data_IF_902176753908
#
_entry.id   IF_902176753908
#
_cell.length_a   1.000
_cell.length_b   1.000
_cell.length_c   1.000
_cell.angle_alpha   90.00
_cell.angle_beta   90.00
_cell.angle_gamma   90.00
#
_symmetry.space_group_name_H-M   'P 1'
#
loop_
_entity.id
_entity.type
_entity.pdbx_description
1 polymer ?
#
# COMPACT_ATOMS: atom_id res chain seq x y z
N UNK A 1 38.00 -29.26 7.07
CA UNK A 1 37.55 -28.01 5.76
C UNK A 1 36.75 -28.28 5.48
N UNK A 2 35.63 -28.62 5.51
CA UNK A 2 34.40 -28.91 4.53
C UNK A 2 32.64 -28.23 4.48
N UNK A 3 32.76 -27.17 5.45
CA UNK A 3 31.67 -26.57 5.96
C UNK A 3 31.75 -24.99 5.06
N UNK A 4 33.36 -24.60 4.96
CA UNK A 4 33.22 -22.80 4.62
C UNK A 4 32.81 -22.38 3.38
N UNK A 5 32.39 -23.66 2.55
CA UNK A 5 31.92 -23.43 0.92
C UNK A 5 30.31 -23.62 1.71
N UNK A 6 29.47 -23.36 2.10
CA UNK A 6 28.04 -23.56 2.51
C UNK A 6 27.59 -22.09 2.30
N UNK A 7 28.16 -21.47 3.16
CA UNK A 7 27.78 -20.03 3.49
C UNK A 7 27.65 -19.13 2.59
N UNK A 8 28.46 -19.16 0.90
CA UNK A 8 28.62 -18.23 -0.05
C UNK A 8 27.37 -18.53 -1.28
N UNK A 9 26.27 -18.77 -1.06
CA UNK A 9 25.41 -19.26 -2.12
C UNK A 9 24.04 -18.36 -1.66
N UNK A 10 23.80 -17.94 -0.22
CA UNK A 10 22.59 -16.90 0.24
C UNK A 10 22.98 -15.93 -0.10
N UNK A 11 23.66 -14.93 -1.14
CA UNK A 11 23.58 -13.84 -1.25
C UNK A 11 23.03 -12.73 -2.59
N UNK A 12 21.75 -13.69 -3.54
CA UNK A 12 21.31 -13.83 -4.38
C UNK A 12 19.89 -13.74 -4.02
N UNK A 13 19.33 -12.57 -4.16
CA UNK A 13 17.28 -12.54 -4.36
C UNK A 13 16.87 -12.60 -2.92
N UNK A 14 17.63 -11.08 -3.04
CA UNK A 14 16.89 -10.11 -1.69
C UNK A 14 16.26 -8.80 -2.83
N UNK A 15 15.92 -9.23 -4.14
CA UNK A 15 15.02 -8.30 -5.39
C UNK A 15 13.84 -7.98 -4.34
N UNK A 16 14.23 -7.06 -3.62
CA UNK A 16 12.69 -6.84 -3.03
C UNK A 16 11.73 -6.31 -4.35
N UNK A 17 10.44 -6.48 -4.24
CA UNK A 17 10.14 -6.12 -5.38
C UNK A 17 9.38 -4.76 -5.45
N UNK A 18 10.67 -4.21 -6.35
CA UNK A 18 10.56 -3.18 -7.12
C UNK A 18 9.59 -3.06 -8.09
N UNK A 19 9.39 -1.66 -8.73
CA UNK A 19 8.71 -1.47 -9.99
C UNK A 19 9.12 -1.39 -11.13
N UNK A 20 8.74 -3.12 -12.11
CA UNK A 20 9.16 -3.20 -13.25
C UNK A 20 9.54 -2.33 -14.39
N UNK A 21 10.81 -2.53 -14.62
CA UNK A 21 11.30 -1.49 -15.51
C UNK A 21 13.15 -1.54 -15.24
N UNK A 22 13.79 -0.91 -15.98
CA UNK A 22 15.68 -0.41 -15.59
C UNK A 22 15.70 0.67 -15.24
N UNK A 23 14.72 1.55 -15.93
CA UNK A 23 14.85 3.50 -15.58
C UNK A 23 13.78 3.64 -15.20
N UNK A 24 13.83 4.79 -14.38
CA UNK A 24 13.02 5.58 -13.36
C UNK A 24 11.57 5.71 -14.18
N UNK A 25 11.98 6.41 -15.60
CA UNK A 25 10.62 6.37 -16.78
C UNK A 25 9.72 4.83 -16.69
N UNK A 26 10.86 3.96 -16.83
CA UNK A 26 9.64 2.62 -17.20
C UNK A 26 9.10 2.14 -15.92
N UNK A 27 9.99 2.26 -14.33
CA UNK A 27 8.86 2.00 -13.78
C UNK A 27 7.95 3.29 -13.27
N UNK A 28 7.66 4.46 -13.64
CA UNK A 28 6.73 5.25 -13.73
C UNK A 28 5.56 4.72 -14.64
N UNK A 29 6.10 4.07 -15.95
CA UNK A 29 5.41 3.37 -17.11
C UNK A 29 4.70 2.03 -16.48
N UNK A 30 5.09 1.28 -15.65
CA UNK A 30 4.45 0.39 -15.18
C UNK A 30 3.54 0.66 -14.20
N UNK A 31 3.87 1.96 -13.12
CA UNK A 31 3.26 1.96 -12.09
C UNK A 31 1.83 2.74 -12.45
N UNK A 32 2.01 3.12 -13.77
CA UNK A 32 0.89 3.74 -14.24
C UNK A 32 0.08 2.96 -14.93
N UNK A 33 0.51 1.88 -15.67
CA UNK A 33 0.09 0.82 -16.17
C UNK A 33 -1.02 0.00 -15.18
N UNK A 34 -0.61 -0.58 -14.21
CA UNK A 34 -1.02 -1.13 -13.21
C UNK A 34 -1.77 -0.21 -12.06
N UNK A 35 -1.39 0.95 -11.87
CA UNK A 35 -2.77 2.29 -12.50
C UNK A 35 -4.16 1.84 -12.56
N UNK A 36 -4.07 2.09 -13.76
CA UNK A 36 -5.01 1.70 -14.48
C UNK A 36 -6.11 0.46 -15.04
N UNK A 37 -5.03 -0.95 -15.02
CA UNK A 37 -6.06 -2.03 -14.61
C UNK A 37 -6.49 -2.50 -13.46
N UNK A 38 -5.53 -1.42 -12.18
CA UNK A 38 -6.77 -1.82 -11.25
C UNK A 38 -8.23 -1.32 -10.72
N UNK A 39 -7.59 0.56 -11.34
CA UNK A 39 -8.94 1.15 -11.35
C UNK A 39 -10.01 0.22 -12.42
N UNK A 40 -10.06 -0.16 -13.43
CA UNK A 40 -10.67 -0.83 -13.72
C UNK A 40 -11.10 -1.85 -13.56
N UNK A 41 -10.34 -3.01 -13.15
CA UNK A 41 -11.34 -3.80 -12.37
C UNK A 41 -12.01 -3.35 -10.84
N UNK A 42 -11.42 -2.58 -10.37
CA UNK A 42 -12.54 -1.93 -9.15
C UNK A 42 -13.69 -1.65 -9.85
N UNK A 43 -13.92 -0.75 -10.53
CA UNK A 43 -14.84 -0.57 -11.43
C UNK A 43 -15.89 -1.35 -11.75
N UNK A 44 -15.40 -2.68 -12.51
CA UNK A 44 -15.80 -3.99 -12.66
C UNK A 44 -16.10 -4.66 -11.38
N UNK A 45 -16.35 -4.24 -10.26
CA UNK A 45 -16.23 -5.22 -9.04
C UNK A 45 -17.10 -4.40 -8.11
N UNK A 46 -16.76 -2.96 -8.55
CA UNK A 46 -17.72 -1.84 -7.55
C UNK A 46 -17.94 -0.59 -7.98
N UNK A 47 -19.17 -0.52 -9.40
CA UNK A 47 -19.03 0.69 -9.96
C UNK A 47 -19.60 1.68 -9.16
N UNK A 48 -19.63 1.81 -8.09
CA UNK A 48 -20.04 2.86 -7.27
C UNK A 48 -18.44 3.73 -6.81
N UNK A 49 -17.79 2.85 -7.28
CA UNK A 49 -16.40 3.52 -6.37
C UNK A 49 -15.75 4.40 -7.54
N UNK A 50 -16.31 4.45 -8.66
CA UNK A 50 -16.42 5.37 -9.90
C UNK A 50 -16.96 6.79 -9.48
N UNK A 51 -17.71 7.06 -8.40
CA UNK A 51 -18.57 8.10 -8.50
C UNK A 51 -17.79 8.48 -6.83
N UNK A 52 -17.26 7.73 -6.49
CA UNK A 52 -16.50 8.06 -5.07
C UNK A 52 -15.01 8.19 -5.25
N UNK A 53 -14.23 8.43 -6.52
CA UNK A 53 -13.09 8.43 -6.72
C UNK A 53 -13.18 9.73 -7.36
N UNK A 54 -14.50 10.21 -8.51
CA UNK A 54 -14.79 10.90 -9.41
C UNK A 54 -14.63 12.46 -8.41
N UNK A 55 -15.19 12.07 -6.96
CA UNK A 55 -15.65 12.99 -6.32
C UNK A 55 -14.59 13.33 -5.33
N UNK A 56 -13.39 12.85 -4.69
CA UNK A 56 -12.67 12.81 -4.21
C UNK A 56 -11.34 14.03 -4.30
N UNK A 57 -11.01 14.31 -3.58
CA UNK A 57 -9.67 15.09 -3.57
C UNK A 57 -8.12 14.21 -4.11
N UNK A 58 -8.21 13.28 -4.23
CA UNK A 58 -7.37 12.43 -4.69
C UNK A 58 -7.26 10.64 -3.97
N UNK A 59 -6.36 9.82 -4.94
CA UNK A 59 -6.44 8.46 -4.83
C UNK A 59 -5.14 7.77 -4.81
N UNK A 60 -4.78 6.62 -3.99
CA UNK A 60 -3.31 6.23 -4.78
C UNK A 60 -4.03 4.63 -5.09
N UNK A 61 -3.35 4.15 -5.60
CA UNK A 61 -3.41 2.79 -5.62
C UNK A 61 -1.67 2.02 -5.72
N UNK A 62 -2.11 1.06 -4.83
CA UNK A 62 -0.62 -0.04 -4.54
C UNK A 62 -0.93 -1.43 -5.37
N UNK A 63 0.46 -1.80 -5.54
CA UNK A 63 0.39 -3.22 -5.73
C UNK A 63 1.14 -3.58 -4.65
N UNK A 64 0.80 -4.64 -4.32
CA UNK A 64 1.79 -5.71 -3.30
C UNK A 64 2.04 -7.00 -2.95
N UNK A 65 2.63 -7.44 -2.84
CA UNK A 65 3.27 -8.85 -2.40
C UNK A 65 3.38 -9.06 -1.00
N UNK A 66 2.74 -9.79 -0.26
CA UNK A 66 2.74 -10.18 0.97
C UNK A 66 3.13 -11.71 1.16
N UNK A 67 4.05 -12.38 2.15
CA UNK A 67 4.37 -13.58 2.38
C UNK A 67 4.12 -13.98 4.18
N UNK A 68 3.94 -15.24 4.02
CA UNK A 68 2.97 -15.45 5.29
C UNK A 68 3.79 -16.68 5.46
N UNK A 69 4.55 -16.85 6.81
CA UNK A 69 5.11 -18.38 7.39
C UNK A 69 4.94 -18.46 9.04
N UNK A 70 4.13 -19.42 9.34
CA UNK A 70 3.75 -19.49 10.53
C UNK A 70 2.80 -18.11 10.96
N UNK A 71 3.72 -17.76 12.34
CA UNK A 71 3.04 -16.48 12.79
C UNK A 71 3.52 -14.90 12.24
N UNK A 72 4.90 -15.37 11.12
CA UNK A 72 5.46 -13.97 10.92
C UNK A 72 4.61 -13.49 9.62
N UNK A 73 4.21 -12.45 9.19
CA UNK A 73 3.95 -11.88 7.59
C UNK A 73 5.20 -10.62 7.90
N UNK A 74 5.04 -10.47 6.38
CA UNK A 74 5.98 -9.45 5.67
C UNK A 74 5.32 -8.97 4.54
N UNK A 75 5.77 -8.09 3.65
CA UNK A 75 5.57 -7.82 2.41
C UNK A 75 5.53 -6.73 1.84
N UNK A 76 5.80 -6.30 0.36
CA UNK A 76 6.33 -5.07 0.46
C UNK A 76 5.93 -4.97 -0.94
N UNK A 77 5.87 -3.48 -1.44
CA UNK A 77 5.28 -3.07 -3.11
C UNK A 77 5.26 -1.60 -3.40
N UNK A 78 4.78 -0.91 -4.24
CA UNK A 78 4.97 0.34 -4.64
C UNK A 78 3.41 0.99 -5.59
N UNK A 79 3.26 1.98 -5.44
CA UNK A 79 2.12 2.75 -6.35
C UNK A 79 2.61 4.18 -6.14
N UNK A 80 1.19 4.48 -7.13
CA UNK A 80 1.15 6.15 -6.63
C UNK A 80 -0.34 6.43 -6.31
N UNK A 81 -0.12 7.87 -6.22
CA UNK A 81 -0.73 8.99 -5.47
C UNK A 81 -0.94 10.16 -6.75
N UNK A 82 -2.32 10.16 -7.05
CA UNK A 82 -3.09 11.01 -7.95
C UNK A 82 -3.59 12.43 -7.17
N UNK A 83 -3.06 13.18 -7.02
CA UNK A 83 -4.03 14.62 -6.76
C UNK A 83 -4.91 15.13 -8.29
N UNK A 84 -6.16 14.82 -7.73
CA UNK A 84 -6.93 15.46 -8.94
C UNK A 84 -6.74 16.41 -8.64
N UNK A 85 -6.77 17.49 -8.34
CA UNK A 85 -6.83 19.52 -8.68
C UNK A 85 -5.59 19.89 -9.30
N UNK A 86 -4.60 19.07 -8.99
CA UNK A 86 -3.11 19.73 -9.63
C UNK A 86 -3.03 18.44 -10.46
N UNK A 87 -3.17 17.04 -11.16
CA UNK A 87 -3.18 16.19 -11.84
C UNK A 87 -1.67 15.26 -11.63
N UNK A 88 -1.54 15.92 -10.76
CA UNK A 88 0.19 15.50 -10.37
C UNK A 88 0.11 13.84 -9.67
N UNK A 89 1.10 13.20 -10.07
CA UNK A 89 1.26 11.61 -9.89
C UNK A 89 2.83 12.05 -8.26
N UNK A 90 2.54 10.96 -7.61
CA UNK A 90 3.44 11.46 -6.57
C UNK A 90 3.60 9.67 -6.76
N UNK A 91 4.96 9.00 -6.77
CA UNK A 91 4.83 7.32 -6.62
C UNK A 91 5.50 7.31 -5.46
N UNK A 92 5.37 6.10 -4.79
CA UNK A 92 5.16 5.79 -3.30
C UNK A 92 5.56 4.15 -3.49
N UNK A 93 6.18 3.93 -2.32
CA UNK A 93 6.56 2.60 -1.47
C UNK A 93 5.97 2.38 -0.45
N UNK A 94 5.41 0.94 -0.16
CA UNK A 94 5.16 0.18 1.09
C UNK A 94 5.60 -0.89 1.30
N UNK A 95 5.27 -1.08 2.70
CA UNK A 95 5.85 -2.26 3.38
C UNK A 95 5.00 -2.44 4.46
N UNK A 96 5.08 -3.94 4.88
CA UNK A 96 3.75 -4.70 5.82
C UNK A 96 4.70 -6.00 6.23
N UNK A 97 4.29 -5.15 7.46
CA UNK A 97 4.57 -6.20 8.36
C UNK A 97 3.76 -6.15 9.90
N UNK A 98 3.29 -8.33 10.22
CA UNK A 98 2.33 -8.10 11.11
C UNK A 98 2.50 -9.78 11.41
N UNK A 99 1.81 -10.16 12.89
CA UNK A 99 2.01 -11.47 13.06
C UNK A 99 0.51 -12.05 12.60
N UNK A 100 0.41 -13.36 12.73
CA UNK A 100 -0.62 -13.97 12.40
C UNK A 100 -0.66 -15.14 11.98
N UNK A 101 -1.21 -16.04 11.74
CA UNK A 101 -1.37 -17.60 11.77
C UNK A 101 -1.98 -17.90 10.15
N UNK A 102 -0.73 -18.18 8.94
CA UNK A 102 -0.74 -18.22 7.72
C UNK A 102 0.23 -18.99 7.20
N UNK A 103 0.28 -19.62 5.83
CA UNK A 103 1.25 -19.80 4.90
C UNK A 103 1.15 -19.35 3.40
N UNK A 104 1.85 -18.91 2.78
CA UNK A 104 1.82 -18.44 1.66
C UNK A 104 1.93 -17.15 1.07
N UNK A 105 1.72 -16.76 -0.68
CA UNK A 105 1.91 -15.17 -0.85
C UNK A 105 1.14 -15.03 -1.68
N UNK A 106 0.03 -13.85 -1.34
CA UNK A 106 -0.71 -12.98 -1.27
C UNK A 106 -0.27 -11.80 -2.30
N UNK A 107 -1.01 -11.68 -3.41
CA UNK A 107 -0.96 -10.68 -4.16
C UNK A 107 -2.03 -9.88 -4.25
N UNK A 108 -1.82 -8.43 -3.79
CA UNK A 108 -3.20 -7.93 -3.31
C UNK A 108 -2.69 -6.55 -4.21
N UNK A 109 -4.16 -5.91 -4.63
CA UNK A 109 -4.24 -4.36 -5.10
C UNK A 109 -5.01 -3.15 -3.86
N UNK A 110 -4.55 -2.30 -3.59
CA UNK A 110 -5.16 -1.58 -2.62
C UNK A 110 -5.60 -0.44 -3.40
N UNK A 111 -6.86 0.37 -3.30
CA UNK A 111 -6.92 1.69 -3.63
C UNK A 111 -7.40 2.22 -2.62
N UNK A 112 -6.65 3.20 -1.99
CA UNK A 112 -7.11 4.55 -0.99
C UNK A 112 -8.11 6.00 -1.67
N UNK A 113 -9.20 6.37 -1.11
CA UNK A 113 -9.87 7.34 -1.94
C UNK A 113 -10.03 8.25 -0.93
N UNK A 114 -8.99 9.39 -0.45
CA UNK A 114 -9.00 10.56 -0.02
C UNK A 114 -9.91 12.45 -0.20
N UNK A 115 -11.03 11.88 0.39
CA UNK A 115 -12.19 12.81 0.47
C UNK A 115 -11.85 14.29 1.46
N UNK A 116 -10.00 14.21 1.62
CA UNK A 116 -9.89 15.21 2.33
C UNK A 116 -8.14 15.97 2.33
N UNK A 117 -8.43 16.88 1.51
CA UNK A 117 -6.91 17.26 1.11
C UNK A 117 -6.19 17.40 1.92
N UNK A 118 -6.15 17.59 3.47
CA UNK A 118 -5.30 17.54 4.82
C UNK A 118 -4.52 15.77 4.19
N UNK A 119 -5.55 15.07 4.65
CA UNK A 119 -4.89 13.73 4.89
C UNK A 119 -4.64 13.46 3.35
N UNK A 120 -4.75 13.48 2.40
CA UNK A 120 -4.22 13.74 0.77
C UNK A 120 -2.94 14.10 1.13
N UNK A 121 -2.50 15.18 1.35
CA UNK A 121 -1.10 16.47 1.25
C UNK A 121 -0.25 15.22 2.62
N UNK A 122 -0.62 14.99 3.42
CA UNK A 122 0.07 14.27 5.03
C UNK A 122 0.19 13.31 4.51
N UNK A 123 -0.43 12.12 3.68
CA UNK A 123 -0.12 11.25 2.48
C UNK A 123 1.10 11.48 1.79
N UNK A 124 1.17 12.14 0.71
CA UNK A 124 2.09 12.57 0.10
C UNK A 124 3.50 13.17 0.69
N UNK A 125 3.44 13.73 1.82
CA UNK A 125 4.38 14.68 2.11
C UNK A 125 5.17 13.57 2.97
N UNK A 126 4.29 13.05 4.09
CA UNK A 126 4.97 12.18 5.33
C UNK A 126 4.49 10.67 5.15
N UNK A 127 3.89 10.29 3.90
CA UNK A 127 3.42 8.81 4.04
C UNK A 127 2.31 8.33 5.48
N UNK A 128 2.40 7.15 5.87
CA UNK A 128 1.14 6.99 6.55
C UNK A 128 1.81 5.32 7.48
N UNK A 129 1.37 5.57 8.51
CA UNK A 129 1.38 3.99 9.17
C UNK A 129 0.08 3.70 9.64
N UNK A 130 -0.40 2.57 9.20
CA UNK A 130 -1.11 1.81 10.15
C UNK A 130 -1.09 0.60 10.76
N UNK A 131 -1.60 0.60 11.93
CA UNK A 131 -0.96 -0.47 12.94
C UNK A 131 -2.33 -1.26 13.54
N UNK A 132 -1.76 -2.75 13.66
CA UNK A 132 -3.32 -3.46 14.55
C UNK A 132 -3.14 -2.72 16.03
N UNK A 133 -2.74 -1.73 16.87
CA UNK A 133 -2.75 -1.45 17.99
C UNK A 133 -2.44 0.00 17.58
N UNK A 134 -3.80 1.48 17.77
CA UNK A 134 -4.03 2.34 17.69
C UNK A 134 -2.40 2.81 19.19
N UNK A 135 -2.40 2.37 20.04
CA UNK A 135 -1.03 2.39 20.82
C UNK A 135 0.14 1.86 20.18
N UNK A 136 0.77 1.29 19.27
CA UNK A 136 1.90 0.77 18.70
C UNK A 136 1.71 1.80 17.84
N UNK A 137 1.09 2.44 16.65
CA UNK A 137 0.75 3.26 15.93
C UNK A 137 1.28 4.73 17.19
N UNK A 138 0.75 5.23 18.20
CA UNK A 138 0.76 6.32 18.71
C UNK A 138 2.53 6.10 19.59
N UNK A 139 3.26 4.99 19.41
CA UNK A 139 4.59 5.18 19.83
C UNK A 139 5.65 5.77 19.18
N UNK A 140 4.85 5.83 18.30
CA UNK A 140 6.06 5.96 16.51
C UNK A 140 5.80 7.63 16.59
N UNK A 141 4.86 8.58 16.85
CA UNK A 141 4.71 10.10 17.38
C UNK A 141 5.72 10.78 17.29
N UNK A 142 6.68 10.32 18.52
CA UNK A 142 8.02 10.93 18.32
C UNK A 142 9.03 11.29 17.18
N UNK A 143 8.46 10.61 15.52
CA UNK A 143 9.33 10.59 14.51
C UNK A 143 8.38 11.01 13.33
N UNK A 144 7.46 11.92 14.11
CA UNK A 144 6.27 13.03 12.79
C UNK A 144 5.11 12.62 11.87
N UNK A 145 5.21 10.88 11.82
CA UNK A 145 4.17 10.33 10.84
C UNK A 145 2.59 10.07 11.64
N UNK A 146 1.92 10.69 11.30
CA UNK A 146 0.40 10.14 12.49
C UNK A 146 -0.02 9.37 11.79
N UNK A 147 -0.41 8.33 13.07
CA UNK A 147 -0.87 6.83 12.53
C UNK A 147 -2.84 7.14 11.81
N UNK A 148 -3.02 6.52 11.30
CA UNK A 148 -4.28 6.04 10.47
C UNK A 148 -4.81 4.91 10.75
N UNK A 149 -5.75 5.01 11.73
CA UNK A 149 -6.39 3.42 11.40
C UNK A 149 -7.37 3.11 10.57
N UNK A 150 -6.84 2.21 9.49
CA UNK A 150 -7.68 1.81 8.30
C UNK A 150 -7.96 0.21 9.06
N UNK A 151 -9.61 0.60 8.83
CA UNK A 151 -10.61 -0.46 8.58
C UNK A 151 -9.93 -1.42 7.80
N UNK A 152 -9.73 -2.34 7.77
CA UNK A 152 -9.20 -3.35 6.96
C UNK A 152 -10.21 -4.39 7.23
N UNK A 153 -11.60 -4.41 6.30
CA UNK A 153 -12.64 -4.66 5.60
C UNK A 153 -13.12 -3.52 4.83
N UNK A 154 -13.56 -4.66 3.53
CA UNK A 154 -14.02 -3.62 2.38
C UNK A 154 -15.16 -2.67 2.82
N UNK A 155 -15.35 -1.41 2.33
CA UNK A 155 -15.80 -0.54 2.58
C UNK A 155 -16.75 -0.75 4.10
N UNK A 156 -15.78 0.26 4.94
CA UNK A 156 -16.15 0.36 6.60
C UNK A 156 -17.34 1.09 6.30
N UNK A 157 -18.43 0.44 6.96
CA UNK A 157 -19.60 1.19 7.20
C UNK A 157 -19.65 1.68 8.59
N UNK A 158 -18.36 1.71 9.45
CA UNK A 158 -18.26 2.51 10.38
C UNK A 158 -16.99 3.54 10.32
N UNK A 159 -16.81 4.60 9.42
CA UNK A 159 -15.28 5.24 9.09
C UNK A 159 -14.96 6.01 10.22
N UNK A 160 -15.38 5.63 11.32
CA UNK A 160 -15.20 6.32 13.31
C UNK A 160 -13.43 5.86 14.03
N UNK A 161 -12.51 5.27 13.20
CA UNK A 161 -11.51 5.23 13.35
C UNK A 161 -10.20 5.37 12.30
N UNK A 162 -10.98 5.66 11.53
CA UNK A 162 -10.31 6.75 10.15
C UNK A 162 -10.07 8.06 10.54
N UNK A 163 -9.48 9.22 10.07
CA UNK A 163 -9.74 10.27 9.62
C UNK A 163 -10.96 10.24 8.90
N UNK A 164 -12.41 10.85 9.23
CA UNK A 164 -13.64 10.11 8.17
C UNK A 164 -14.01 10.05 6.86
N UNK A 165 -13.18 10.52 6.37
CA UNK A 165 -12.57 10.83 4.41
C UNK A 165 -11.63 9.83 3.77
N UNK A 166 -11.52 9.18 4.63
CA UNK A 166 -11.07 7.71 3.34
C UNK A 166 -11.50 6.71 3.68
N UNK A 167 -11.40 6.34 1.88
CA UNK A 167 -11.97 5.06 1.61
C UNK A 167 -11.07 4.19 1.28
N UNK A 168 -11.06 2.84 1.26
CA UNK A 168 -10.10 2.12 1.16
C UNK A 168 -11.15 0.47 0.39
N UNK A 169 -10.13 0.23 -0.33
CA UNK A 169 -10.95 -0.98 -1.57
C UNK A 169 -9.77 -1.64 -1.81
N UNK A 170 -9.51 -2.97 -1.06
CA UNK A 170 -8.87 -4.45 -1.54
C UNK A 170 -9.17 -5.38 -2.73
N UNK A 171 -8.06 -5.53 -3.56
CA UNK A 171 -8.81 -6.51 -4.79
C UNK A 171 -7.54 -7.80 -4.63
N UNK A 172 -8.17 -8.97 -4.28
CA UNK A 172 -7.11 -10.11 -4.74
C UNK A 172 -7.00 -10.89 -6.12
N UNK A 173 -6.45 -11.72 -6.44
CA UNK A 173 -6.82 -12.17 -7.61
C UNK A 173 -8.07 -13.36 -7.09
N UNK A 174 -8.39 -13.39 -6.00
CA UNK A 174 -9.54 -14.65 -5.65
C UNK A 174 -10.77 -13.86 -5.02
N UNK A 175 -10.89 -12.33 -4.96
CA UNK A 175 -11.96 -11.26 -5.53
C UNK A 175 -11.60 -10.19 -4.32
N UNK A 176 -12.63 -10.47 -3.47
CA UNK A 176 -12.97 -9.20 -2.07
C UNK A 176 -11.59 -10.19 -0.67
N UNK A 177 -10.63 -9.79 -0.44
CA UNK A 177 -10.19 -9.80 0.23
C UNK A 177 -10.92 -9.58 1.72
N UNK A 178 -11.81 -9.93 2.48
CA UNK A 178 -12.49 -10.33 3.55
C UNK A 178 -11.08 -10.96 4.56
N UNK A 179 -10.24 -9.91 5.21
CA UNK A 179 -9.34 -10.95 6.21
C UNK A 179 -8.81 -9.68 6.94
N UNK A 180 -9.71 -9.95 8.47
CA UNK A 180 -8.93 -9.16 9.48
C UNK A 180 -7.74 -9.01 9.95
N UNK A 181 -6.44 -8.84 9.21
CA UNK A 181 -5.38 -9.41 9.77
C UNK A 181 -4.75 -7.99 10.40
N UNK A 182 -4.48 -8.25 11.28
CA UNK A 182 -3.59 -7.36 12.43
C UNK A 182 -1.94 -7.11 11.57
N UNK A 183 -2.24 -6.43 10.65
CA UNK A 183 -1.02 -6.35 9.78
C UNK A 183 -0.66 -4.61 9.69
N UNK A 184 0.53 -4.53 10.48
CA UNK A 184 1.31 -3.01 10.09
C UNK A 184 1.16 -2.63 8.65
N UNK A 185 0.91 -1.39 8.38
CA UNK A 185 1.39 -1.09 7.11
C UNK A 185 2.33 0.65 7.46
N UNK A 186 3.18 0.95 6.23
CA UNK A 186 4.21 2.27 6.41
C UNK A 186 4.20 1.97 5.07
N UNK A 187 3.72 3.22 4.36
CA UNK A 187 3.73 4.25 3.01
C UNK A 187 4.53 5.47 3.30
N UNK A 188 5.75 5.63 2.20
CA UNK A 188 6.23 6.77 1.82
C UNK A 188 6.40 6.92 0.54
N UNK A 189 6.84 8.23 0.04
CA UNK A 189 7.46 8.74 -0.95
C UNK A 189 8.92 7.94 -1.74
N UNK A 190 8.32 8.02 -3.07
CA UNK A 190 9.91 7.02 -3.50
C UNK A 190 11.05 8.53 -4.36
N UNK A 191 11.72 8.17 -3.49
CA UNK A 191 12.69 9.76 -4.22
C UNK A 191 13.42 9.67 -5.34
N UNK A 192 13.51 8.09 -5.81
CA UNK A 192 14.19 7.99 -7.40
C UNK A 192 12.76 8.23 -8.09
N UNK A 193 11.43 7.98 -8.22
CA UNK A 193 10.74 7.92 -9.07
C UNK A 193 10.20 9.29 -8.71
N UNK A 194 10.47 10.22 -7.83
CA UNK A 194 9.85 11.01 -7.97
C UNK A 194 10.50 12.70 -7.95
N UNK A 195 11.82 12.37 -8.43
CA UNK A 195 13.12 12.94 -9.11
C UNK A 195 12.86 13.27 -10.32
N UNK A 196 12.87 15.40 -10.88
CA UNK A 196 12.67 15.69 -11.94
C UNK A 196 13.68 15.70 -12.65
#
# INVERSE_FOLDING_TARGET
MKYQALFLASALALAGCSAQGDTASQQRASIQKIRSETLSKLYSLYPEARSDIQHADGYAVFASNSSKILVLGFGSGYGVVRDLRTGKDTYMKMAQGGAGLGMGVKQQRTVLVFHDKAALHTFITQGYMVGADANAAAKYDDKGVAPVAASASGVAKDTSSLPSKVNVYEITEKGLAAQAMLNGYKYWPDEELNKR
#
